data_IF_986380332850
#
_entry.id   IF_986380332850
#
_cell.length_a   1.000
_cell.length_b   1.000
_cell.length_c   1.000
_cell.angle_alpha   90.00
_cell.angle_beta   90.00
_cell.angle_gamma   90.00
#
_symmetry.space_group_name_H-M   'P 1'
#
loop_
_entity.id
_entity.type
_entity.pdbx_description
1 polymer ?
#
# COMPACT_ATOMS: atom_id res chain seq x y z
N UNK A 1 0.80 13.58 -14.77
CA UNK A 1 0.60 12.54 -13.95
C UNK A 1 2.31 11.50 -14.10
N UNK A 2 2.93 12.19 -12.65
CA UNK A 2 4.14 11.20 -12.73
C UNK A 2 4.01 10.19 -12.28
N UNK A 3 4.87 8.89 -12.93
CA UNK A 3 4.63 7.46 -12.57
C UNK A 3 5.92 7.38 -11.66
N UNK A 4 5.91 6.36 -10.25
CA UNK A 4 6.58 7.19 -9.30
C UNK A 4 7.76 5.79 -9.47
N UNK A 5 7.30 4.70 -10.49
CA UNK A 5 8.36 3.69 -10.80
C UNK A 5 9.07 4.22 -12.33
N UNK A 6 10.53 4.90 -11.89
CA UNK A 6 11.72 5.21 -12.76
C UNK A 6 11.76 4.20 -13.69
N UNK A 7 11.07 3.04 -13.42
CA UNK A 7 11.21 1.86 -14.98
C UNK A 7 9.88 1.00 -15.21
N UNK A 8 9.45 1.29 -15.89
CA UNK A 8 8.22 0.62 -16.90
C UNK A 8 7.85 -0.71 -15.74
N UNK A 9 6.78 -0.83 -15.37
CA UNK A 9 6.13 -2.13 -14.52
C UNK A 9 5.96 -2.78 -15.92
N UNK A 10 6.88 -4.00 -15.93
CA UNK A 10 6.05 -4.98 -16.62
C UNK A 10 4.95 -6.05 -16.98
N UNK A 11 4.47 -6.19 -17.73
CA UNK A 11 3.77 -7.17 -17.86
C UNK A 11 3.04 -8.00 -16.64
N UNK A 12 4.33 -8.73 -16.29
CA UNK A 12 4.16 -9.91 -15.72
C UNK A 12 4.52 -9.16 -14.20
N UNK A 13 4.98 -8.36 -14.32
CA UNK A 13 5.16 -7.87 -12.73
C UNK A 13 3.39 -7.09 -12.40
N UNK A 14 3.08 -6.35 -12.98
CA UNK A 14 1.37 -5.89 -13.00
C UNK A 14 0.77 -7.00 -12.81
N UNK A 15 0.62 -8.51 -13.48
CA UNK A 15 -0.02 -9.69 -13.08
C UNK A 15 0.35 -10.26 -11.43
N UNK A 16 1.52 -10.59 -11.06
CA UNK A 16 1.74 -10.37 -10.21
C UNK A 16 1.19 -10.29 -8.60
N UNK A 17 1.36 -8.71 -8.98
CA UNK A 17 0.77 -7.61 -8.01
C UNK A 17 -0.57 -7.53 -8.02
N UNK A 18 -1.32 -7.65 -9.10
CA UNK A 18 -2.85 -7.93 -9.13
C UNK A 18 -3.21 -9.17 -7.84
N UNK A 19 -2.41 -10.22 -8.62
CA UNK A 19 -2.75 -11.47 -7.89
C UNK A 19 -2.60 -11.67 -6.13
N UNK A 20 -1.29 -10.67 -5.99
CA UNK A 20 -0.55 -10.30 -4.90
C UNK A 20 -2.05 -9.71 -4.15
N UNK A 21 -2.56 -8.55 -4.33
CA UNK A 21 -3.64 -8.12 -3.89
C UNK A 21 -5.38 -8.48 -3.71
N UNK A 22 -5.52 -9.38 -4.83
CA UNK A 22 -6.16 -9.93 -4.69
C UNK A 22 -6.89 -11.38 -4.02
N UNK A 23 -5.56 -11.73 -2.87
CA UNK A 23 -4.92 -12.91 -2.15
C UNK A 23 -5.30 -12.26 -0.77
N UNK A 24 -4.82 -11.08 -1.30
CA UNK A 24 -4.68 -10.41 0.56
C UNK A 24 -5.91 -9.65 0.95
N UNK A 25 -6.65 -9.07 -0.02
CA UNK A 25 -7.73 -8.48 0.62
C UNK A 25 -9.32 -9.08 0.30
N UNK A 26 -9.79 -9.63 1.72
CA UNK A 26 -11.04 -10.22 1.37
C UNK A 26 -12.53 -9.39 1.30
N UNK A 27 -13.11 -9.88 1.02
CA UNK A 27 -14.85 -8.80 0.95
C UNK A 27 -14.83 -8.42 2.46
N UNK A 28 -14.78 -7.15 2.31
CA UNK A 28 -15.15 -6.18 3.59
C UNK A 28 -16.47 -5.93 4.09
N UNK A 29 -17.06 -5.93 5.04
CA UNK A 29 -17.80 -5.91 5.77
C UNK A 29 -18.03 -4.46 6.61
N UNK A 30 -19.53 -3.76 6.65
CA UNK A 30 -19.10 -2.63 7.61
C UNK A 30 -18.79 -3.40 8.74
N UNK A 31 -17.61 -2.27 9.74
CA UNK A 31 -16.93 -2.64 10.75
C UNK A 31 -15.24 -3.33 10.54
N UNK A 32 -15.00 -3.83 9.38
CA UNK A 32 -13.99 -4.80 8.88
C UNK A 32 -12.79 -3.98 8.87
N UNK A 33 -11.57 -4.15 8.86
CA UNK A 33 -10.57 -3.15 8.72
C UNK A 33 -9.36 -4.19 8.21
N UNK A 34 -8.95 -3.36 6.88
CA UNK A 34 -7.66 -4.08 5.94
C UNK A 34 -6.65 -2.94 6.79
N UNK A 35 -5.57 -3.28 7.04
CA UNK A 35 -4.47 -2.60 7.40
C UNK A 35 -2.88 -3.21 6.92
N UNK A 36 -2.39 -2.21 5.97
CA UNK A 36 -1.61 -2.71 5.38
C UNK A 36 -0.30 -1.71 5.86
N UNK A 37 0.61 -2.77 6.38
CA UNK A 37 2.15 -2.37 7.29
C UNK A 37 3.37 -2.21 6.42
N UNK A 38 3.85 -0.95 5.65
CA UNK A 38 4.73 -1.11 4.47
C UNK A 38 6.04 -1.09 5.46
N UNK A 39 6.81 -1.92 4.95
CA UNK A 39 8.33 -2.36 5.66
C UNK A 39 9.39 -1.78 4.47
N UNK A 40 9.64 -0.78 4.76
CA UNK A 40 10.56 -0.61 4.14
C UNK A 40 12.05 -1.36 3.80
N UNK A 41 12.03 -1.24 2.18
CA UNK A 41 13.16 -2.54 1.95
C UNK A 41 12.43 -3.35 1.32
N UNK A 42 11.77 -4.34 1.73
CA UNK A 42 11.34 -5.65 2.23
C UNK A 42 10.36 -6.02 1.45
N UNK A 43 8.92 -4.99 1.45
CA UNK A 43 7.81 -5.44 0.83
C UNK A 43 6.61 -4.95 1.91
N UNK A 44 5.64 -5.22 2.00
CA UNK A 44 4.65 -5.41 2.72
C UNK A 44 3.87 -6.40 3.66
N UNK A 45 3.00 -6.22 4.62
CA UNK A 45 2.07 -7.21 4.97
C UNK A 45 0.71 -6.23 5.40
N UNK A 46 -0.41 -7.33 4.93
CA UNK A 46 -1.79 -7.12 5.07
C UNK A 46 -2.17 -8.25 6.73
N UNK A 47 -3.31 -7.41 7.04
CA UNK A 47 -3.96 -7.84 7.79
C UNK A 47 -5.28 -7.54 7.62
N UNK A 48 -6.80 -8.60 8.11
CA UNK A 48 -7.74 -8.36 8.59
C UNK A 48 -8.27 -8.47 9.75
N UNK A 49 -9.01 -7.66 10.13
CA UNK A 49 -9.63 -7.34 11.81
C UNK A 49 -8.01 -7.82 12.25
N UNK A 50 -6.73 -7.38 12.34
CA UNK A 50 -5.85 -7.41 12.95
C UNK A 50 -4.75 -8.96 12.79
N UNK A 51 -5.61 -9.92 12.16
CA UNK A 51 -5.00 -10.92 11.48
C UNK A 51 -4.16 -10.79 10.24
N UNK A 52 -3.36 -11.78 10.48
CA UNK A 52 -2.02 -11.73 9.30
C UNK A 52 -3.32 -12.73 8.21
N UNK A 53 -3.52 -11.54 6.96
CA UNK A 53 -3.74 -12.37 5.81
C UNK A 53 -2.73 -12.81 5.05
N UNK A 54 -1.53 -11.38 4.73
CA UNK A 54 -0.38 -11.91 3.71
C UNK A 54 0.67 -11.18 3.63
N UNK A 55 1.82 -11.82 3.27
CA UNK A 55 2.92 -10.79 3.10
C UNK A 55 3.01 -10.93 1.34
N UNK A 56 3.39 -9.74 0.77
CA UNK A 56 4.06 -9.50 -0.35
C UNK A 56 5.45 -8.99 -0.21
N UNK A 57 6.61 -9.35 0.04
CA UNK A 57 8.08 -9.69 -0.27
C UNK A 57 8.36 -9.19 -1.33
N UNK A 58 7.76 -7.80 -1.71
CA UNK A 58 8.32 -7.32 -3.05
C UNK A 58 8.95 -5.35 -3.00
N UNK A 59 9.94 -4.45 -2.51
CA UNK A 59 10.12 -3.82 -2.25
C UNK A 59 9.34 -2.71 -3.05
N UNK A 60 9.23 -3.35 -4.65
CA UNK A 60 8.98 -2.39 -5.60
C UNK A 60 7.30 -2.37 -5.31
N UNK A 61 6.72 -3.28 -5.57
CA UNK A 61 5.37 -3.37 -5.55
C UNK A 61 5.01 -1.86 -4.00
N UNK A 62 5.54 -2.61 -2.81
CA UNK A 62 5.17 -2.03 -1.64
C UNK A 62 5.25 -0.50 -1.90
N UNK A 63 6.91 -0.03 -2.49
CA UNK A 63 6.77 1.61 -2.51
C UNK A 63 5.85 1.90 -3.65
N UNK A 64 5.69 0.99 -4.57
CA UNK A 64 4.31 2.00 -5.78
C UNK A 64 2.87 1.49 -5.05
N UNK A 65 2.87 0.88 -4.00
CA UNK A 65 1.17 0.65 -3.76
C UNK A 65 0.79 2.21 -2.50
N UNK A 66 2.02 1.58 -1.68
CA UNK A 66 1.90 2.73 -0.35
C UNK A 66 2.25 4.36 -0.91
N UNK A 67 3.04 4.33 -1.94
CA UNK A 67 2.92 5.71 -2.71
C UNK A 67 1.72 6.45 -3.02
N UNK A 68 0.27 5.66 -3.36
CA UNK A 68 -0.76 6.13 -3.56
C UNK A 68 -1.02 7.23 -2.39
N UNK A 69 -0.67 7.08 -1.19
CA UNK A 69 -1.20 7.87 -0.14
C UNK A 69 0.09 8.57 0.55
N UNK A 70 1.60 7.95 0.05
CA UNK A 70 2.62 8.61 1.33
C UNK A 70 3.50 9.59 0.15
N UNK A 71 3.29 9.63 -1.41
CA UNK A 71 4.31 10.22 -1.85
C UNK A 71 3.79 11.82 -1.73
N UNK A 72 5.08 12.35 -2.22
CA UNK A 72 5.26 14.16 -1.98
C UNK A 72 3.83 14.30 -3.02
N UNK A 73 3.57 13.97 -4.10
CA UNK A 73 2.42 14.15 -5.00
C UNK A 73 1.20 13.29 -4.89
N UNK A 74 0.70 12.78 -3.97
CA UNK A 74 -0.54 12.02 -3.12
C UNK A 74 -1.61 13.41 -3.40
N UNK A 75 -2.65 13.22 -3.77
CA UNK A 75 -3.77 14.02 -4.30
C UNK A 75 -4.37 14.56 -2.96
N UNK A 76 -4.49 13.79 -2.06
CA UNK A 76 -5.02 14.33 -0.84
C UNK A 76 -3.66 14.95 0.76
N UNK A 77 -3.27 15.91 0.27
CA UNK A 77 -2.29 16.45 1.11
C UNK A 77 -2.41 16.09 3.05
N UNK A 78 -4.05 16.16 3.16
CA UNK A 78 -4.27 16.50 4.35
C UNK A 78 -4.44 15.14 5.25
N UNK A 79 -5.05 13.65 3.99
CA UNK A 79 -4.59 12.42 4.08
C UNK A 79 -3.14 12.00 4.80
N UNK A 80 -2.16 12.63 3.75
CA UNK A 80 -1.11 12.04 3.55
C UNK A 80 -0.15 12.62 4.92
N UNK A 81 -0.56 13.63 5.36
CA UNK A 81 0.05 14.20 6.56
C UNK A 81 -0.46 13.50 7.72
N UNK A 82 -1.76 13.34 8.14
CA UNK A 82 -2.07 12.10 8.98
C UNK A 82 -1.27 11.11 9.55
N UNK A 83 -1.10 10.70 7.99
CA UNK A 83 -0.39 9.27 8.15
C UNK A 83 0.89 9.15 7.99
N UNK A 84 1.70 10.79 7.61
CA UNK A 84 2.70 10.50 8.26
C UNK A 84 3.18 10.95 9.45
N UNK A 85 2.41 11.54 10.44
CA UNK A 85 2.22 11.86 11.61
C UNK A 85 3.14 13.21 11.80
N UNK A 86 2.85 14.26 10.18
CA UNK A 86 2.93 15.65 10.67
C UNK A 86 1.39 16.24 10.47
N UNK A 87 0.73 15.78 10.71
CA UNK A 87 -0.49 16.60 10.86
C UNK A 87 -0.77 16.65 12.56
N UNK A 88 -0.49 17.72 13.41
CA UNK A 88 -0.41 17.70 14.60
C UNK A 88 -1.91 17.50 15.08
N UNK A 89 -1.50 16.29 16.23
CA UNK A 89 -2.92 15.82 17.09
C UNK A 89 -3.22 17.29 17.40
N UNK A 90 -4.28 17.82 17.12
CA UNK A 90 -5.63 18.32 18.15
C UNK A 90 -6.10 17.43 19.59
#
# INVERSE_FOLDING_TARGET
MRRLNGGSITPQQRTAWTRGIEEAFVDVRPGMRITGLYLPGQGCRFYVDDKFSREIADPVFARAFFAIWLDPGARDTQLRQRLLGQAGND
#
